data_IF_265758579695
#
_entry.id   IF_265758579695
#
_cell.length_a   1.000
_cell.length_b   1.000
_cell.length_c   1.000
_cell.angle_alpha   90.00
_cell.angle_beta   90.00
_cell.angle_gamma   90.00
#
_symmetry.space_group_name_H-M   'P 1'
#
loop_
_entity.id
_entity.type
_entity.pdbx_description
1 polymer ?
#
# COMPACT_ATOMS: atom_id res chain seq x y z
N UNK A 1 7.85 4.42 12.06
CA UNK A 1 8.36 5.37 10.65
C UNK A 1 7.90 7.06 11.35
N UNK A 2 8.03 7.77 11.04
CA UNK A 2 7.34 8.78 10.81
C UNK A 2 7.46 9.23 9.33
N UNK A 3 6.43 9.59 8.52
CA UNK A 3 6.24 9.73 7.08
C UNK A 3 5.78 11.58 7.43
N UNK A 4 7.22 11.94 6.74
CA UNK A 4 6.86 13.59 6.37
C UNK A 4 7.33 14.20 5.23
N UNK A 5 5.94 13.79 4.38
CA UNK A 5 5.96 13.96 2.74
C UNK A 5 5.08 14.56 2.46
N UNK A 6 5.08 15.64 0.97
CA UNK A 6 3.85 16.01 0.38
C UNK A 6 2.88 15.66 -0.63
N UNK A 7 3.45 13.85 -0.66
CA UNK A 7 3.25 12.94 -1.34
C UNK A 7 1.83 12.65 -1.08
N UNK A 8 1.07 11.50 -1.43
CA UNK A 8 -0.18 11.13 -1.41
C UNK A 8 0.17 9.40 -0.82
N UNK A 9 -0.91 8.98 0.17
CA UNK A 9 -1.01 8.03 0.99
C UNK A 9 -1.86 6.86 0.57
N UNK A 10 -1.58 5.53 0.02
CA UNK A 10 -2.53 4.74 -0.20
C UNK A 10 -2.67 3.32 0.65
N UNK A 11 -3.57 3.00 1.76
CA UNK A 11 -3.48 1.93 1.76
C UNK A 11 -4.12 0.59 2.00
N UNK A 12 -3.56 -0.60 2.06
CA UNK A 12 -4.19 -1.73 1.96
C UNK A 12 -4.04 -2.55 2.61
N UNK A 13 -5.31 -3.26 3.96
CA UNK A 13 -5.27 -3.68 5.11
C UNK A 13 -5.99 -4.93 4.55
N UNK A 14 -4.72 -6.45 4.71
CA UNK A 14 -5.15 -7.78 5.04
C UNK A 14 -5.35 -9.00 5.86
N UNK A 15 -6.18 -9.75 6.44
CA UNK A 15 -5.88 -10.88 6.78
C UNK A 15 -5.09 -11.97 6.39
N UNK A 16 -3.83 -11.64 6.77
CA UNK A 16 -2.33 -12.39 6.68
C UNK A 16 -1.42 -11.51 5.76
N UNK A 17 0.26 -11.98 5.63
CA UNK A 17 0.71 -11.87 4.82
C UNK A 17 0.93 -12.11 3.67
N UNK A 18 0.23 -13.39 2.92
CA UNK A 18 0.15 -13.39 1.87
C UNK A 18 -0.67 -12.44 0.60
N UNK A 19 -2.20 -12.27 1.30
CA UNK A 19 -2.77 -11.55 0.26
C UNK A 19 -2.45 -9.90 0.35
N UNK A 20 -1.49 -10.12 1.59
CA UNK A 20 -0.82 -8.32 1.76
C UNK A 20 0.24 -8.13 0.73
N UNK A 21 0.72 -9.29 0.47
CA UNK A 21 2.28 -9.39 -0.55
C UNK A 21 1.35 -9.40 -1.86
N UNK A 22 0.45 -9.97 -2.36
CA UNK A 22 -0.59 -9.95 -3.54
C UNK A 22 -0.86 -8.81 -3.61
N UNK A 23 -1.70 -8.08 -2.61
CA UNK A 23 -2.32 -6.10 -2.90
C UNK A 23 -1.05 -5.74 -3.44
N UNK A 24 0.36 -5.31 -2.77
CA UNK A 24 1.70 -4.95 -2.40
C UNK A 24 1.96 -5.19 -4.18
N UNK A 25 2.19 -6.33 -5.06
CA UNK A 25 2.34 -6.31 -6.11
C UNK A 25 1.65 -5.59 -7.35
N UNK A 26 0.10 -5.80 -6.95
CA UNK A 26 -0.63 -5.11 -7.52
C UNK A 26 -0.76 -4.18 -7.59
N UNK A 27 -0.48 -3.40 -6.82
CA UNK A 27 -0.34 -1.54 -6.41
C UNK A 27 0.72 -1.28 -7.61
N UNK A 28 1.97 -1.77 -6.66
CA UNK A 28 3.04 -1.26 -7.74
C UNK A 28 3.30 -1.77 -9.32
N UNK A 29 2.48 -2.56 -9.57
CA UNK A 29 1.97 -2.51 -11.01
C UNK A 29 1.43 -1.79 -11.77
N UNK A 30 0.67 -1.29 -10.81
CA UNK A 30 -0.84 -0.54 -11.47
C UNK A 30 -0.66 0.73 -11.81
N UNK A 31 0.30 1.32 -10.79
CA UNK A 31 0.85 3.01 -10.81
C UNK A 31 2.10 3.32 -10.42
N UNK A 32 2.40 4.32 -11.11
CA UNK A 32 3.85 4.97 -10.46
C UNK A 32 4.26 5.29 -8.78
N UNK A 33 4.11 4.21 -7.94
CA UNK A 33 4.26 4.41 -6.50
C UNK A 33 5.18 4.01 -5.77
N UNK A 34 5.30 3.84 -4.83
CA UNK A 34 6.97 3.99 -3.67
C UNK A 34 6.00 2.78 -2.85
N UNK A 35 6.52 1.67 -2.48
CA UNK A 35 6.31 0.65 -1.36
C UNK A 35 7.06 1.68 -0.33
N UNK A 36 6.35 1.94 0.43
CA UNK A 36 7.17 2.70 1.81
C UNK A 36 7.26 1.87 3.09
N UNK A 37 6.37 1.06 3.31
CA UNK A 37 5.99 0.27 4.77
C UNK A 37 5.39 -1.06 4.21
N UNK A 38 5.49 -2.03 4.85
CA UNK A 38 4.35 -3.26 5.47
C UNK A 38 4.07 -3.15 6.66
N UNK A 39 3.43 -3.04 7.59
CA UNK A 39 2.88 -3.01 8.68
C UNK A 39 2.10 -4.19 9.74
N UNK A 40 2.62 -5.22 10.29
CA UNK A 40 2.32 -6.09 10.77
C UNK A 40 1.00 -5.44 12.50
N UNK A 41 -0.17 -5.20 12.29
CA UNK A 41 -0.15 -4.45 12.95
C UNK A 41 -1.31 -5.02 14.18
N UNK A 42 -0.96 -6.41 14.38
CA UNK A 42 -1.87 -7.44 15.65
C UNK A 42 -3.18 -7.99 14.93
N UNK A 43 -3.28 -9.43 15.35
CA UNK A 43 -4.73 -10.20 14.93
C UNK A 43 -4.79 -10.43 13.40
N UNK A 44 -3.38 -10.58 12.83
CA UNK A 44 -3.31 -11.28 11.65
C UNK A 44 -3.73 -9.99 10.83
N UNK A 45 -3.81 -8.97 10.97
CA UNK A 45 -3.86 -7.78 10.08
C UNK A 45 -2.31 -7.38 9.78
N UNK A 46 -2.38 -6.92 8.16
CA UNK A 46 -1.41 -7.10 7.46
C UNK A 46 -1.30 -5.75 6.78
N UNK A 47 -0.74 -4.64 6.52
CA UNK A 47 -0.98 -3.25 5.98
C UNK A 47 0.12 -2.80 5.36
N UNK A 48 -0.20 -2.95 3.79
CA UNK A 48 0.78 -1.94 2.79
C UNK A 48 0.47 -0.81 2.54
N UNK A 49 1.86 -0.29 2.61
CA UNK A 49 1.41 1.69 2.41
C UNK A 49 2.20 1.41 1.42
N UNK A 50 1.99 2.66 0.47
CA UNK A 50 2.41 2.98 -0.82
C UNK A 50 1.98 4.79 -0.90
N UNK A 51 3.45 5.56 -1.73
CA UNK A 51 3.24 6.82 -1.92
C UNK A 51 3.13 6.87 -3.02
N UNK A 52 2.75 8.48 -3.53
CA UNK A 52 3.02 8.90 -5.10
C UNK A 52 2.17 9.76 -5.30
N UNK A 53 1.79 10.33 -6.49
CA UNK A 53 1.12 11.19 -6.89
C UNK A 53 -0.53 11.27 -6.68
N UNK A 54 -1.46 11.78 -6.43
CA UNK A 54 -2.61 11.84 -5.93
C UNK A 54 -3.44 10.34 -7.37
N UNK A 55 -3.02 10.75 -8.24
CA UNK A 55 -3.60 10.25 -9.31
C UNK A 55 -3.53 8.96 -9.55
N UNK A 56 -1.97 8.00 -9.01
CA UNK A 56 -1.40 6.84 -9.08
C UNK A 56 -1.52 6.10 -8.25
N UNK A 57 -1.30 7.38 -6.82
CA UNK A 57 -2.00 6.32 -5.64
C UNK A 57 -3.85 5.91 -5.75
N UNK A 58 -4.66 6.40 -5.86
CA UNK A 58 -5.91 6.08 -6.20
C UNK A 58 -5.87 4.74 -7.23
N UNK A 59 -5.03 4.83 -8.54
CA UNK A 59 -5.06 3.36 -9.03
C UNK A 59 -4.20 2.47 -9.00
N UNK A 60 -3.46 2.81 -7.82
CA UNK A 60 -2.77 1.62 -6.96
C UNK A 60 -3.64 0.72 -6.07
N UNK A 61 -4.37 1.91 -5.17
CA UNK A 61 -5.22 1.64 -4.37
C UNK A 61 -6.58 0.18 -4.75
N UNK A 62 -7.17 0.95 -5.92
CA UNK A 62 -8.01 0.28 -7.26
C UNK A 62 -7.76 -0.98 -6.93
N UNK A 63 -6.69 -1.09 -7.43
CA UNK A 63 -6.16 -2.31 -8.24
C UNK A 63 -5.25 -3.57 -6.77
N UNK A 64 -5.04 -2.96 -5.91
CA UNK A 64 -4.45 -3.46 -4.75
C UNK A 64 -5.61 -4.17 -3.68
N UNK A 65 -6.82 -3.51 -3.82
CA UNK A 65 -8.00 -3.89 -2.91
C UNK A 65 -8.82 -4.79 -3.13
#
# INVERSE_FOLDING_TARGET
>A
MRYYGDEALGLVETIGLVPALEAADKMLKAANVELISYENVGSTLVTIMVKGDVAAVRSAVEAGA
#
